data_IF_397235816826
#
_entry.id   IF_397235816826
#
_cell.length_a   1.000
_cell.length_b   1.000
_cell.length_c   1.000
_cell.angle_alpha   90.00
_cell.angle_beta   90.00
_cell.angle_gamma   90.00
#
_symmetry.space_group_name_H-M   'P 1'
#
loop_
_entity.id
_entity.type
_entity.pdbx_description
1 polymer ?
#
# COMPACT_ATOMS: atom_id res chain seq x y z
N UNK A 1 46.92 -42.71 34.97
CA UNK A 1 46.34 -41.62 35.51
C UNK A 1 46.94 -40.48 34.90
N UNK A 2 46.39 -39.97 33.95
CA UNK A 2 46.78 -38.70 32.93
C UNK A 2 45.32 -37.94 32.80
N UNK A 3 44.38 -37.55 33.06
CA UNK A 3 43.27 -36.96 32.54
C UNK A 3 43.33 -35.99 32.12
N UNK A 4 42.65 -35.54 30.76
CA UNK A 4 42.57 -34.51 29.95
C UNK A 4 41.33 -33.91 29.80
N UNK A 5 41.98 -32.35 30.51
CA UNK A 5 40.62 -31.55 30.60
C UNK A 5 40.23 -30.59 29.23
N UNK A 6 39.23 -30.79 28.68
CA UNK A 6 38.10 -30.29 27.81
C UNK A 6 37.88 -28.69 28.31
N UNK A 7 38.34 -28.08 28.07
CA UNK A 7 38.25 -26.44 28.25
C UNK A 7 36.53 -26.21 27.37
N UNK A 8 35.90 -26.05 28.25
CA UNK A 8 34.32 -25.88 27.20
C UNK A 8 33.98 -24.66 27.49
N UNK A 9 34.28 -23.74 25.92
CA UNK A 9 34.03 -22.48 25.83
C UNK A 9 32.10 -22.34 25.83
N UNK A 10 32.27 -21.49 26.37
CA UNK A 10 30.42 -21.29 26.66
C UNK A 10 30.18 -20.00 25.50
N UNK A 11 29.81 -20.36 24.23
CA UNK A 11 29.09 -19.19 23.97
C UNK A 11 28.10 -18.34 24.46
N UNK A 12 28.31 -17.22 24.87
CA UNK A 12 26.83 -16.48 25.41
C UNK A 12 26.67 -15.78 24.42
N UNK A 13 25.32 -16.73 23.51
CA UNK A 13 24.48 -15.56 22.61
C UNK A 13 23.37 -14.22 23.06
N UNK A 14 24.01 -13.51 22.95
CA UNK A 14 23.22 -12.03 23.34
C UNK A 14 21.98 -12.18 22.44
N UNK A 15 21.14 -12.26 22.67
CA UNK A 15 20.20 -12.36 21.82
C UNK A 15 19.27 -11.02 22.28
N UNK A 16 19.49 -9.77 21.07
CA UNK A 16 18.74 -8.55 20.85
C UNK A 16 17.72 -8.56 20.66
N UNK A 17 17.02 -8.50 22.00
CA UNK A 17 15.68 -8.64 22.21
C UNK A 17 14.96 -6.60 22.42
N UNK A 18 15.38 -5.93 21.97
CA UNK A 18 15.21 -4.73 22.43
C UNK A 18 14.43 -3.56 21.35
N UNK A 19 14.10 -4.35 20.27
CA UNK A 19 13.01 -3.23 19.49
C UNK A 19 11.44 -3.51 19.79
N UNK A 20 11.15 -5.21 20.27
CA UNK A 20 9.82 -5.78 20.32
C UNK A 20 9.20 -5.15 21.83
N UNK A 21 9.65 -5.59 22.73
CA UNK A 21 9.88 -5.05 24.04
C UNK A 21 8.80 -3.79 24.03
N UNK A 22 9.87 -2.75 23.90
CA UNK A 22 9.66 -1.33 23.94
C UNK A 22 8.23 -0.68 23.20
N UNK A 23 7.69 -1.11 22.09
CA UNK A 23 6.85 -1.05 21.48
C UNK A 23 5.51 -1.76 22.19
N UNK A 24 5.72 -2.50 22.44
CA UNK A 24 4.38 -3.58 23.18
C UNK A 24 4.32 -2.70 24.20
N UNK A 25 4.96 -2.35 25.20
CA UNK A 25 5.15 -0.99 26.62
C UNK A 25 4.39 0.39 25.85
N UNK A 26 4.60 0.50 24.74
CA UNK A 26 3.92 2.03 24.24
C UNK A 26 2.47 1.92 23.89
N UNK A 27 2.38 1.25 23.42
CA UNK A 27 0.75 0.49 22.77
C UNK A 27 0.14 -0.06 24.33
N UNK A 28 0.22 -0.24 25.51
CA UNK A 28 -0.05 -1.12 26.22
C UNK A 28 -1.22 -0.58 27.13
N UNK A 29 -1.32 1.34 27.23
CA UNK A 29 -1.88 1.99 28.14
C UNK A 29 -3.46 2.40 26.78
N UNK A 30 -3.30 1.55 25.63
CA UNK A 30 -4.98 2.03 24.93
C UNK A 30 -5.73 1.01 24.85
N UNK A 31 -6.60 1.61 25.02
CA UNK A 31 -8.26 0.32 25.22
C UNK A 31 -8.52 0.18 23.96
N UNK A 32 -8.84 -1.43 23.76
CA UNK A 32 -9.15 -2.22 22.94
C UNK A 32 -7.92 -3.32 22.80
N UNK A 33 -8.36 -4.27 21.54
CA UNK A 33 -7.77 -5.50 21.12
C UNK A 33 -6.48 -5.07 20.01
N UNK A 34 -5.15 -5.15 20.36
CA UNK A 34 -4.45 -4.95 19.30
C UNK A 34 -4.48 -5.73 17.86
N UNK A 35 -4.64 -5.44 17.04
CA UNK A 35 -5.07 -5.97 15.95
C UNK A 35 -3.59 -6.62 15.12
N UNK A 36 -2.91 -5.85 15.14
CA UNK A 36 -1.30 -6.50 14.75
C UNK A 36 -0.15 -6.25 15.83
N UNK A 37 0.80 -6.79 15.73
CA UNK A 37 1.82 -6.20 16.47
C UNK A 37 2.77 -5.08 16.08
N UNK A 38 2.50 -4.15 17.55
CA UNK A 38 2.59 -3.02 17.51
C UNK A 38 4.18 -2.55 16.41
N UNK A 39 4.66 -1.88 15.88
CA UNK A 39 5.58 -1.16 14.99
C UNK A 39 6.49 -0.21 15.84
N UNK A 40 7.97 -1.06 15.82
CA UNK A 40 8.30 -0.27 16.40
C UNK A 40 9.44 1.13 14.92
N UNK A 41 9.60 2.23 15.68
CA UNK A 41 10.13 3.09 14.62
C UNK A 41 11.06 4.32 15.29
N UNK A 42 11.69 5.26 14.49
CA UNK A 42 12.58 5.80 15.20
C UNK A 42 12.56 6.67 16.19
N UNK A 43 11.27 7.81 15.95
CA UNK A 43 10.60 8.41 16.66
C UNK A 43 9.61 7.89 17.90
N UNK A 44 9.11 6.65 17.76
CA UNK A 44 7.91 6.16 18.72
C UNK A 44 7.70 4.64 17.91
N UNK A 45 6.12 4.52 18.33
CA UNK A 45 5.38 3.18 17.97
C UNK A 45 4.28 3.29 17.47
N UNK A 46 4.04 2.70 16.20
CA UNK A 46 2.56 2.77 15.55
C UNK A 46 1.84 1.47 16.10
N UNK A 47 0.70 1.74 17.01
CA UNK A 47 -0.53 1.14 17.88
C UNK A 47 -1.47 0.30 16.86
N UNK A 48 -2.06 -0.28 16.70
CA UNK A 48 -3.23 -1.17 15.65
C UNK A 48 -4.27 -1.74 16.30
N UNK A 49 -5.11 -0.90 16.65
CA UNK A 49 -6.18 -1.25 17.81
C UNK A 49 -7.70 -1.65 17.19
N UNK A 50 -7.93 -2.45 17.62
CA UNK A 50 -9.82 -2.75 17.18
C UNK A 50 -10.37 -1.89 18.03
N UNK A 51 -11.19 -0.86 17.92
CA UNK A 51 -12.35 -0.36 18.07
C UNK A 51 -13.87 -0.04 17.73
N UNK A 52 -14.66 0.30 18.48
CA UNK A 52 -16.08 0.32 17.58
C UNK A 52 -15.77 1.48 16.71
N UNK A 53 -16.64 1.93 15.89
CA UNK A 53 -16.39 3.09 14.98
C UNK A 53 -17.84 3.39 15.58
N UNK A 54 -17.74 5.10 15.53
CA UNK A 54 -18.67 5.76 16.16
C UNK A 54 -19.29 6.49 14.62
N UNK A 55 -20.83 7.44 14.98
CA UNK A 55 -21.30 7.60 13.96
C UNK A 55 -20.74 9.26 14.78
N UNK A 56 -19.96 9.51 13.16
CA UNK A 56 -19.66 11.27 13.14
C UNK A 56 -20.59 12.30 13.78
N UNK A 57 -21.75 12.03 13.43
CA UNK A 57 -22.79 13.12 14.08
C UNK A 57 -23.42 13.11 15.34
N UNK A 58 -23.34 11.78 15.70
CA UNK A 58 -23.73 11.63 17.26
C UNK A 58 -22.94 10.77 18.13
N UNK A 59 -21.80 10.86 17.53
CA UNK A 59 -20.66 10.04 18.10
C UNK A 59 -21.24 8.44 19.03
N UNK A 60 -21.85 7.50 18.50
CA UNK A 60 -22.52 6.46 19.17
C UNK A 60 -22.10 5.73 18.25
N UNK A 61 -21.74 4.98 19.01
CA UNK A 61 -21.09 3.30 17.99
C UNK A 61 -22.46 2.61 16.77
N UNK A 62 -21.85 2.43 15.70
CA UNK A 62 -22.36 1.85 14.48
C UNK A 62 -23.10 0.36 14.60
N UNK A 63 -22.09 -0.36 15.72
CA UNK A 63 -22.42 -1.42 15.90
C UNK A 63 -21.28 -2.70 15.09
N UNK A 64 -20.39 -1.41 14.39
CA UNK A 64 -19.12 -1.91 13.53
C UNK A 64 -18.01 -1.55 13.96
N UNK A 65 -16.78 -2.38 14.11
CA UNK A 65 -15.43 -2.13 14.49
C UNK A 65 -14.65 -1.92 13.39
N UNK A 66 -13.90 -0.94 13.56
CA UNK A 66 -12.50 -0.87 12.74
C UNK A 66 -11.34 -1.48 13.40
N UNK A 67 -10.18 -0.82 12.69
CA UNK A 67 -8.64 -0.78 13.19
C UNK A 67 -8.13 0.41 12.70
N UNK A 68 -7.89 1.43 13.96
CA UNK A 68 -7.59 2.18 14.24
C UNK A 68 -6.07 2.51 14.68
N UNK A 69 -5.65 3.21 14.22
CA UNK A 69 -3.66 3.41 14.61
C UNK A 69 -3.76 4.25 15.47
N UNK A 70 -2.90 4.25 16.33
CA UNK A 70 -2.35 5.08 17.19
C UNK A 70 -0.74 5.26 16.91
N UNK A 71 -0.22 6.33 17.09
CA UNK A 71 1.36 6.90 17.30
C UNK A 71 1.48 7.36 18.84
N UNK A 72 2.37 6.54 19.13
CA UNK A 72 3.09 6.82 20.76
C UNK A 72 4.39 6.97 20.40
N UNK A 73 3.99 8.33 20.22
CA UNK A 73 5.91 9.44 20.55
C UNK A 73 6.54 8.94 21.94
N UNK A 74 8.07 9.04 21.77
CA UNK A 74 8.87 8.36 22.90
C UNK A 74 8.15 9.44 23.92
N UNK A 75 7.69 9.13 25.18
CA UNK A 75 7.43 9.88 25.90
C UNK A 75 6.43 10.73 25.92
N UNK A 76 5.34 10.39 25.23
CA UNK A 76 4.24 10.88 24.79
C UNK A 76 3.34 9.89 25.06
N UNK A 77 1.82 10.55 25.31
CA UNK A 77 0.81 9.74 25.66
C UNK A 77 0.42 9.50 24.13
N UNK A 78 -0.07 7.75 23.59
CA UNK A 78 -0.05 7.68 22.44
C UNK A 78 -1.67 8.42 21.47
N UNK A 79 -1.38 9.04 20.36
CA UNK A 79 -2.24 9.68 20.02
C UNK A 79 -2.63 9.21 18.15
N UNK A 80 -4.36 9.17 18.12
CA UNK A 80 -5.09 8.60 16.72
C UNK A 80 -4.70 9.31 15.52
N UNK A 81 -4.23 8.54 14.63
CA UNK A 81 -3.99 8.44 13.34
C UNK A 81 -4.63 9.39 12.91
N UNK A 82 -4.60 10.48 11.91
CA UNK A 82 -5.16 11.72 11.28
C UNK A 82 -5.02 10.88 10.18
N UNK A 83 -6.61 10.86 9.09
CA UNK A 83 -6.89 10.72 7.78
C UNK A 83 -8.10 9.90 8.02
N UNK A 84 -8.51 9.04 6.88
CA UNK A 84 -9.60 8.31 6.31
C UNK A 84 -9.67 6.50 7.49
N UNK A 85 -8.21 6.89 7.43
CA UNK A 85 -7.59 5.53 8.34
C UNK A 85 -7.72 3.88 7.20
N UNK A 86 -8.03 2.78 8.21
CA UNK A 86 -7.97 1.32 7.43
C UNK A 86 -9.36 1.21 6.39
N UNK A 87 -9.71 0.88 5.71
CA UNK A 87 -10.92 0.34 5.16
C UNK A 87 -11.50 -1.09 5.92
N UNK A 88 -13.18 -0.94 5.99
CA UNK A 88 -13.71 -2.24 6.43
C UNK A 88 -14.94 -2.08 5.83
N UNK A 89 -15.94 -2.63 5.87
CA UNK A 89 -17.35 -3.82 5.71
C UNK A 89 -18.07 -4.20 6.33
N UNK A 90 -18.64 -5.01 6.86
CA UNK A 90 -19.10 -5.53 7.94
C UNK A 90 -17.96 -6.17 8.83
N UNK A 91 -17.08 -5.86 8.05
CA UNK A 91 -15.81 -6.77 9.29
C UNK A 91 -14.79 -5.38 9.17
N UNK A 92 -13.91 -5.55 10.36
CA UNK A 92 -12.70 -4.46 9.83
C UNK A 92 -11.61 -4.89 9.40
N UNK A 93 -11.72 -6.04 8.75
CA UNK A 93 -10.44 -7.02 7.90
C UNK A 93 -9.27 -7.52 8.98
N UNK A 94 -8.43 -7.26 8.10
CA UNK A 94 -7.23 -7.96 8.66
C UNK A 94 -5.81 -7.31 8.14
N UNK A 95 -4.63 -6.64 8.94
CA UNK A 95 -3.45 -6.43 8.68
C UNK A 95 -2.84 -7.26 8.34
N UNK A 96 -2.39 -7.42 6.61
CA UNK A 96 -1.44 -8.27 6.10
C UNK A 96 0.07 -8.06 6.85
N UNK A 97 0.55 -6.95 6.28
CA UNK A 97 1.59 -6.62 6.84
C UNK A 97 1.76 -5.00 7.04
N UNK A 98 2.48 -4.92 8.30
CA UNK A 98 2.60 -3.19 8.67
C UNK A 98 4.41 -3.07 8.98
N UNK A 99 4.72 -2.29 7.61
CA UNK A 99 6.38 -1.67 8.34
C UNK A 99 6.55 -0.30 7.65
N UNK A 100 7.70 0.42 8.09
CA UNK A 100 8.29 1.28 8.05
C UNK A 100 9.16 1.41 6.36
N UNK A 101 9.31 2.54 5.30
CA UNK A 101 10.16 2.56 4.37
C UNK A 101 10.49 3.94 4.42
N UNK A 102 11.54 4.30 4.07
CA UNK A 102 12.18 5.82 3.91
C UNK A 102 12.17 6.16 2.07
N UNK A 103 11.32 6.61 1.61
CA UNK A 103 10.70 6.74 0.24
C UNK A 103 10.38 8.34 -0.17
N UNK A 104 10.29 8.16 -1.30
CA UNK A 104 10.00 9.79 -1.91
C UNK A 104 11.53 10.71 -1.52
N UNK A 105 11.22 12.04 -2.12
CA UNK A 105 12.88 13.07 -2.38
C UNK A 105 12.67 13.94 -0.90
N UNK A 106 12.14 13.91 -0.21
CA UNK A 106 11.76 14.13 1.39
C UNK A 106 12.75 13.11 2.21
N UNK A 107 13.32 12.10 1.92
CA UNK A 107 13.49 11.13 2.53
C UNK A 107 13.16 10.74 4.33
N UNK A 108 11.52 10.81 4.12
CA UNK A 108 11.29 10.61 5.29
C UNK A 108 10.74 9.27 5.24
N UNK A 109 10.76 8.55 6.93
CA UNK A 109 10.38 7.39 7.14
C UNK A 109 8.61 7.34 6.85
N UNK A 110 8.32 6.70 6.41
CA UNK A 110 6.79 6.41 5.95
C UNK A 110 6.14 4.91 6.60
N UNK A 111 5.09 4.76 7.13
CA UNK A 111 4.42 3.74 7.59
C UNK A 111 3.45 3.26 6.50
N UNK A 112 3.56 1.77 5.70
CA UNK A 112 3.26 1.40 4.90
C UNK A 112 2.28 0.31 5.30
N UNK A 113 0.77 0.20 5.47
CA UNK A 113 0.08 -1.20 5.90
C UNK A 113 -0.95 -1.49 5.23
N UNK A 114 -0.12 -2.72 4.90
CA UNK A 114 -1.04 -3.56 4.00
C UNK A 114 -2.50 -4.35 4.64
N UNK A 115 -3.66 -4.06 3.68
CA UNK A 115 -4.91 -4.21 4.62
C UNK A 115 -6.17 -4.95 3.92
N UNK A 116 -7.11 -5.96 4.32
CA UNK A 116 -7.57 -6.64 3.44
C UNK A 116 -8.74 -7.19 4.00
N UNK A 117 -10.12 -6.83 3.71
CA UNK A 117 -11.12 -7.38 4.27
C UNK A 117 -12.01 -8.26 3.53
N UNK A 118 -12.88 -9.02 4.14
CA UNK A 118 -13.73 -9.79 3.12
C UNK A 118 -15.26 -8.66 2.99
N UNK A 119 -15.74 -8.65 1.55
CA UNK A 119 -16.65 -7.75 1.13
C UNK A 119 -17.94 -8.71 1.16
N UNK A 120 -19.09 -7.87 1.81
CA UNK A 120 -20.05 -8.55 1.94
C UNK A 120 -20.88 -9.20 1.06
N UNK A 121 -21.15 -10.46 1.29
CA UNK A 121 -22.31 -10.74 -0.27
C UNK A 121 -23.15 -10.38 -0.86
N UNK A 122 -23.63 -9.46 -0.21
CA UNK A 122 -24.55 -8.50 -0.93
C UNK A 122 -23.94 -7.27 -1.94
N UNK A 123 -22.99 -7.16 -1.60
CA UNK A 123 -21.70 -6.06 -2.45
C UNK A 123 -20.60 -6.86 -3.43
N UNK A 124 -20.57 -8.05 -3.34
CA UNK A 124 -19.49 -8.87 -4.16
C UNK A 124 -19.41 -9.25 -5.38
N UNK A 125 -18.76 -8.46 -6.06
CA UNK A 125 -18.42 -8.52 -7.38
C UNK A 125 -18.38 -10.16 -7.62
N UNK A 126 -19.72 -10.46 -8.74
CA UNK A 126 -19.42 -12.10 -9.01
C UNK A 126 -17.73 -12.35 -9.99
N UNK A 127 -17.80 -13.29 -9.71
CA UNK A 127 -16.15 -13.84 -10.24
C UNK A 127 -14.93 -13.05 -9.48
N UNK A 128 -15.24 -13.03 -8.35
CA UNK A 128 -13.80 -12.37 -7.36
C UNK A 128 -13.30 -12.78 -6.47
N UNK A 129 -12.16 -12.72 -5.53
CA UNK A 129 -11.67 -12.98 -4.55
C UNK A 129 -12.68 -13.03 -3.33
N UNK A 130 -13.82 -12.36 -3.37
CA UNK A 130 -14.43 -11.96 -1.87
C UNK A 130 -13.01 -10.90 -0.94
N UNK A 131 -12.15 -10.88 -1.53
CA UNK A 131 -11.07 -10.34 0.00
C UNK A 131 -10.98 -8.84 -0.94
N UNK A 132 -11.05 -7.61 -0.26
CA UNK A 132 -10.51 -6.34 -0.85
C UNK A 132 -9.08 -5.97 -0.38
N UNK A 133 -8.46 -5.37 -0.89
CA UNK A 133 -7.13 -5.53 -0.43
C UNK A 133 -7.15 -3.72 -0.64
N UNK A 134 -6.29 -3.42 0.36
CA UNK A 134 -5.66 -1.61 0.14
C UNK A 134 -4.26 -1.55 0.69
N UNK A 135 -3.89 -0.30 0.49
CA UNK A 135 -2.49 -0.31 1.02
C UNK A 135 -2.47 1.07 1.63
N UNK A 136 -2.35 1.54 2.90
CA UNK A 136 -2.64 2.81 3.42
C UNK A 136 -1.02 3.26 3.91
N UNK A 137 -0.89 4.77 3.60
CA UNK A 137 0.29 4.96 3.93
C UNK A 137 0.31 5.93 4.70
N UNK A 138 1.21 6.26 5.70
CA UNK A 138 1.26 7.44 6.70
C UNK A 138 2.75 8.03 7.03
N UNK A 139 2.61 9.38 7.23
CA UNK A 139 3.75 9.80 7.78
C UNK A 139 3.48 10.63 9.22
N UNK A 140 4.85 11.16 9.64
CA UNK A 140 4.80 11.30 11.29
C UNK A 140 5.13 12.84 10.86
N UNK A 141 4.65 13.47 11.49
CA UNK A 141 4.30 15.16 11.10
C UNK A 141 4.41 15.50 12.55
N UNK A 142 5.48 15.76 13.29
CA UNK A 142 5.57 16.48 14.67
C UNK A 142 5.27 14.73 15.82
N UNK A 143 4.55 15.32 16.41
CA UNK A 143 4.10 13.90 17.08
C UNK A 143 2.86 13.45 16.87
N UNK A 144 2.53 13.27 15.17
CA UNK A 144 1.33 12.73 15.09
C UNK A 144 1.52 12.12 14.08
N UNK A 145 0.52 10.94 13.42
CA UNK A 145 1.29 9.98 12.42
C UNK A 145 -0.73 10.66 11.63
N UNK A 146 -0.27 10.71 10.37
CA UNK A 146 -1.27 11.29 9.24
C UNK A 146 -0.97 10.45 8.04
N UNK A 147 -2.10 10.45 7.48
CA UNK A 147 -2.45 9.33 6.45
C UNK A 147 -2.32 10.57 5.46
N UNK A 148 -0.97 9.91 4.61
CA UNK A 148 -0.97 10.39 2.84
C UNK A 148 -1.82 9.93 2.18
N UNK A 149 -2.36 11.07 2.28
CA UNK A 149 -4.00 10.62 1.47
C UNK A 149 -3.80 9.72 -0.70
N UNK A 150 -2.06 11.07 -1.13
CA UNK A 150 -2.12 10.70 -2.27
C UNK A 150 -1.32 9.68 -2.26
N UNK A 151 -0.16 9.12 -1.47
CA UNK A 151 0.65 7.66 -1.66
C UNK A 151 -0.47 6.58 -1.39
N UNK A 152 -1.50 7.17 -0.37
CA UNK A 152 -2.60 5.65 -0.32
C UNK A 152 -2.92 5.62 -1.72
N UNK A 153 -3.70 6.74 -2.13
CA UNK A 153 -4.46 6.90 -3.45
C UNK A 153 -4.19 6.05 -4.69
N UNK A 154 -2.43 6.41 -4.71
CA UNK A 154 -1.35 5.76 -5.86
C UNK A 154 -1.45 4.30 -5.52
N UNK A 155 -1.28 3.55 -4.22
CA UNK A 155 -1.57 2.55 -4.14
C UNK A 155 -2.49 2.41 -4.47
N UNK A 156 -4.07 2.57 -4.00
CA UNK A 156 -5.39 2.30 -4.41
C UNK A 156 -5.87 1.33 -3.85
N UNK A 157 -7.35 0.97 -4.03
CA UNK A 157 -7.79 -0.46 -3.54
C UNK A 157 -8.02 -1.34 -4.73
N UNK A 158 -8.01 -2.66 -4.58
CA UNK A 158 -9.60 -3.50 -5.22
C UNK A 158 -9.65 -5.10 -5.02
N UNK A 159 -10.02 -5.89 -5.56
CA UNK A 159 -10.05 -7.28 -5.00
C UNK A 159 -8.77 -7.42 -5.67
N UNK A 160 -8.58 -8.87 -4.60
CA UNK A 160 -7.04 -9.59 -4.20
C UNK A 160 -6.94 -10.05 -5.99
N UNK A 161 -8.04 -10.54 -6.59
CA UNK A 161 -8.35 -11.13 -8.14
C UNK A 161 -9.63 -11.25 -8.86
N UNK A 162 -9.84 -11.06 -9.91
CA UNK A 162 -10.89 -10.60 -11.08
C UNK A 162 -11.18 -11.71 -11.66
N UNK A 163 -11.67 -12.39 -12.13
CA UNK A 163 -11.77 -13.93 -13.20
C UNK A 163 -12.78 -12.84 -14.48
N UNK A 164 -12.80 -14.24 -15.23
CA UNK A 164 -13.69 -13.66 -16.22
C UNK A 164 -14.78 -15.00 -16.32
N UNK A 165 -15.36 -15.36 -15.17
CA UNK A 165 -15.15 -16.28 -14.99
C UNK A 165 -14.82 -18.00 -15.38
N UNK A 166 -13.54 -18.13 -16.20
CA UNK A 166 -12.91 -18.64 -16.52
C UNK A 166 -11.03 -18.78 -16.63
N UNK A 167 -10.89 -17.75 -16.47
CA UNK A 167 -9.54 -17.48 -16.11
C UNK A 167 -9.47 -15.79 -14.94
N UNK A 168 -8.27 -15.64 -14.60
CA UNK A 168 -8.07 -14.40 -13.34
C UNK A 168 -7.86 -13.61 -14.93
N UNK A 169 -8.07 -12.64 -14.82
CA UNK A 169 -7.88 -11.23 -15.68
C UNK A 169 -7.36 -10.40 -14.99
N UNK A 170 -7.46 -10.22 -13.43
CA UNK A 170 -7.17 -9.19 -13.25
C UNK A 170 -6.32 -9.60 -11.49
N UNK A 171 -5.28 -9.08 -11.17
CA UNK A 171 -4.77 -9.30 -9.74
C UNK A 171 -4.45 -8.03 -9.11
N UNK A 172 -5.10 -7.82 -8.37
CA UNK A 172 -4.20 -6.58 -7.19
C UNK A 172 -3.29 -6.56 -6.54
N UNK A 173 -2.38 -5.56 -7.08
CA UNK A 173 -0.80 -5.68 -7.10
C UNK A 173 -0.18 -5.66 -6.01
N UNK A 174 -0.96 -4.77 -4.79
CA UNK A 174 -0.11 -4.84 -3.85
C UNK A 174 -0.41 -5.26 -2.55
N UNK A 175 -0.26 -7.16 -2.80
CA UNK A 175 -0.81 -7.66 -1.70
C UNK A 175 0.09 -8.11 -0.92
N UNK A 176 1.42 -8.21 -0.92
CA UNK A 176 2.80 -8.26 0.44
C UNK A 176 3.72 -7.24 0.15
N UNK A 177 4.40 -7.05 1.55
CA UNK A 177 5.52 -6.39 1.46
C UNK A 177 6.49 -6.19 0.37
N UNK A 178 6.68 -7.21 -0.17
CA UNK A 178 7.64 -7.69 -1.80
C UNK A 178 7.22 -6.86 -2.71
N UNK A 179 5.42 -6.88 -2.62
CA UNK A 179 5.00 -6.32 -4.05
C UNK A 179 5.29 -4.81 -3.85
N UNK A 180 4.63 -3.95 -2.64
CA UNK A 180 4.91 -2.97 -2.18
C UNK A 180 6.10 -2.50 -2.36
N UNK A 181 7.43 -2.96 -2.20
CA UNK A 181 8.50 -2.76 -2.39
C UNK A 181 9.15 -2.53 -3.86
N UNK A 182 8.44 -3.32 -4.87
CA UNK A 182 8.97 -3.56 -6.26
C UNK A 182 8.26 -2.10 -6.42
N UNK A 183 6.90 -1.66 -6.18
CA UNK A 183 5.97 -0.75 -6.79
C UNK A 183 7.16 0.26 -6.59
N UNK A 184 7.40 0.63 -5.18
CA UNK A 184 8.19 2.27 -4.76
C UNK A 184 9.80 1.80 -5.66
N UNK A 185 9.96 0.84 -5.60
CA UNK A 185 10.95 0.78 -6.59
C UNK A 185 11.01 1.27 -8.13
N UNK A 186 9.75 0.92 -8.95
CA UNK A 186 9.36 1.88 -10.13
C UNK A 186 9.50 3.21 -10.54
N UNK A 187 10.24 2.69 -11.80
CA UNK A 187 9.63 4.18 -12.41
C UNK A 187 8.15 5.02 -12.13
N UNK A 188 7.09 4.53 -11.74
CA UNK A 188 5.99 4.69 -11.81
C UNK A 188 5.61 5.53 -10.28
N UNK A 189 6.52 5.19 -9.67
CA UNK A 189 6.90 5.19 -8.02
C UNK A 189 7.25 7.25 -8.01
N UNK A 190 7.55 8.18 -9.36
CA UNK A 190 7.60 9.18 -9.51
C UNK A 190 6.28 9.98 -9.44
N UNK A 191 5.17 9.26 -9.64
CA UNK A 191 4.27 10.39 -9.67
C UNK A 191 3.61 9.80 -8.84
N UNK A 192 3.57 9.33 -6.98
CA UNK A 192 3.19 9.24 -6.11
C UNK A 192 3.38 10.34 -5.45
N UNK A 193 4.23 11.38 -5.58
CA UNK A 193 4.12 12.70 -4.80
C UNK A 193 3.49 13.83 -5.61
N UNK A 194 2.80 13.37 -6.91
CA UNK A 194 1.64 13.68 -7.67
C UNK A 194 1.91 15.04 -9.06
N UNK A 195 3.10 14.41 -9.10
CA UNK A 195 3.96 15.42 -10.21
C UNK A 195 4.21 14.92 -11.69
N UNK A 196 4.02 15.91 -12.54
CA UNK A 196 5.35 15.07 -13.97
C UNK A 196 4.43 14.10 -14.42
N UNK A 197 5.29 13.57 -15.76
CA UNK A 197 4.69 12.64 -16.92
C UNK A 197 5.98 11.73 -17.10
N UNK A 198 5.39 10.56 -17.42
CA UNK A 198 6.25 9.55 -17.74
C UNK A 198 6.24 9.06 -19.38
N UNK A 199 6.79 9.40 -19.96
CA UNK A 199 7.04 8.67 -21.34
C UNK A 199 7.07 7.23 -21.43
N UNK A 200 6.61 6.33 -21.93
CA UNK A 200 6.04 5.07 -22.06
C UNK A 200 5.86 4.86 -23.42
N UNK A 201 6.28 3.36 -23.49
CA UNK A 201 6.18 2.54 -24.71
C UNK A 201 5.12 1.50 -24.58
N UNK A 202 4.74 0.80 -25.35
CA UNK A 202 3.40 -0.27 -25.04
C UNK A 202 4.32 -1.34 -25.56
N UNK A 203 4.61 -2.64 -24.33
CA UNK A 203 5.29 -3.64 -24.57
C UNK A 203 4.63 -4.71 -25.27
N UNK A 204 2.98 -5.09 -25.26
CA UNK A 204 2.31 -5.79 -25.65
C UNK A 204 0.47 -4.85 -26.05
N UNK A 205 0.07 -5.52 -26.64
CA UNK A 205 -0.83 -5.15 -27.29
C UNK A 205 -2.21 -5.02 -25.83
N UNK A 206 -2.78 -3.97 -25.52
CA UNK A 206 -3.37 -3.69 -24.59
C UNK A 206 -4.65 -2.86 -24.89
N UNK A 207 -5.72 -3.47 -23.58
CA UNK A 207 -6.36 -2.79 -24.01
C UNK A 207 -7.02 -1.56 -22.74
N UNK A 208 -7.85 -0.41 -23.30
CA UNK A 208 -8.55 0.78 -23.04
C UNK A 208 -9.33 0.87 -22.11
N UNK A 209 -9.23 1.14 -21.12
CA UNK A 209 -10.44 1.37 -20.03
C UNK A 209 -11.18 2.96 -20.31
N UNK A 210 -12.30 3.15 -19.50
CA UNK A 210 -12.49 4.83 -19.08
C UNK A 210 -12.46 4.92 -17.69
N UNK A 211 -12.26 3.96 -16.95
CA UNK A 211 -11.62 3.99 -15.27
C UNK A 211 -10.86 2.67 -14.97
N UNK A 212 -10.45 2.78 -13.77
CA UNK A 212 -9.04 1.85 -13.54
C UNK A 212 -9.69 0.84 -12.99
N UNK A 213 -10.32 0.08 -14.02
CA UNK A 213 -10.86 -1.14 -13.40
C UNK A 213 -11.76 -2.06 -14.98
N UNK A 214 -11.68 -2.66 -14.45
CA UNK A 214 -12.20 -4.20 -16.19
C UNK A 214 -13.23 -4.03 -16.29
N UNK A 215 -14.26 -3.23 -15.58
CA UNK A 215 -15.14 -3.03 -15.80
C UNK A 215 -15.70 -1.88 -16.86
N UNK A 216 -16.60 -1.92 -17.94
CA UNK A 216 -16.82 -1.00 -18.89
C UNK A 216 -16.43 -1.47 -20.33
N UNK A 217 -15.94 -2.88 -20.50
CA UNK A 217 -15.53 -3.26 -21.59
C UNK A 217 -14.03 -2.15 -22.09
N UNK A 218 -13.49 -3.22 -23.01
CA UNK A 218 -12.68 -2.36 -23.76
C UNK A 218 -12.56 -2.16 -25.11
N UNK A 219 -13.26 -0.82 -25.40
CA UNK A 219 -13.38 -0.50 -27.10
C UNK A 219 -12.10 0.06 -27.80
N UNK A 220 -11.24 0.47 -27.07
CA UNK A 220 -10.00 0.53 -27.82
C UNK A 220 -8.73 -0.04 -27.30
N UNK A 221 -7.80 -0.03 -27.95
CA UNK A 221 -6.42 -0.76 -28.11
C UNK A 221 -5.12 0.12 -27.99
N UNK A 222 -4.14 -0.57 -27.51
CA UNK A 222 -2.76 0.17 -28.17
C UNK A 222 -2.29 -1.19 -28.38
N UNK A 223 -0.92 -0.97 -29.39
CA UNK A 223 -0.24 -2.21 -30.21
C UNK A 223 0.95 -2.03 -29.50
N UNK A 224 2.10 -2.82 -29.44
CA UNK A 224 3.23 -3.16 -29.27
C UNK A 224 4.01 -1.92 -30.20
N UNK A 225 4.83 -1.04 -29.22
CA UNK A 225 5.46 0.00 -29.82
C UNK A 225 5.21 1.15 -30.38
N UNK A 226 3.73 1.59 -29.38
CA UNK A 226 3.20 2.46 -29.37
C UNK A 226 3.37 3.76 -28.37
N UNK A 227 3.08 4.77 -28.51
CA UNK A 227 4.07 5.62 -27.13
C UNK A 227 3.15 6.39 -26.83
N UNK A 228 3.36 6.51 -25.64
CA UNK A 228 2.01 7.54 -25.28
C UNK A 228 2.76 7.88 -23.11
N UNK A 229 2.28 8.70 -22.57
CA UNK A 229 2.89 9.61 -21.52
C UNK A 229 1.66 8.95 -20.47
N UNK A 230 2.35 8.55 -19.33
CA UNK A 230 1.39 8.38 -18.26
C UNK A 230 1.69 9.24 -16.96
N UNK A 231 0.11 9.62 -16.62
CA UNK A 231 0.19 11.11 -16.15
C UNK A 231 -0.31 10.48 -14.64
N UNK A 232 -1.08 9.71 -14.45
CA UNK A 232 -1.36 9.33 -13.03
C UNK A 232 -1.37 7.56 -13.34
N UNK A 233 -1.20 7.05 -11.85
CA UNK A 233 -1.68 5.30 -11.62
C UNK A 233 -2.09 5.82 -10.00
N UNK A 234 -3.22 4.75 -10.30
CA UNK A 234 -3.56 4.01 -8.89
C UNK A 234 -3.96 2.88 -8.85
N UNK A 235 -3.27 1.26 -8.05
CA UNK A 235 -4.16 0.17 -8.08
C UNK A 235 -3.03 -0.76 -9.06
N UNK A 236 -1.90 -0.26 -9.84
CA UNK A 236 -1.33 -0.93 -10.56
C UNK A 236 -2.09 -0.59 -12.16
N UNK A 237 -3.09 0.82 -12.47
CA UNK A 237 -3.43 1.28 -13.51
C UNK A 237 -2.53 2.31 -13.81
N UNK A 238 -2.72 2.73 -15.47
CA UNK A 238 -1.68 3.93 -15.63
C UNK A 238 -2.65 4.60 -16.96
N UNK A 239 -3.22 5.75 -16.76
CA UNK A 239 -3.89 6.68 -17.06
C UNK A 239 -3.04 7.70 -18.01
N UNK A 240 -2.94 7.11 -19.27
CA UNK A 240 -2.49 7.29 -20.71
C UNK A 240 -2.83 8.65 -21.13
N UNK A 241 -2.19 9.88 -21.89
CA UNK A 241 -2.12 10.50 -22.62
C UNK A 241 -1.47 9.84 -23.85
N UNK A 242 -2.29 9.74 -24.99
CA UNK A 242 -1.88 9.23 -26.20
C UNK A 242 -2.17 10.25 -27.57
N UNK A 243 -1.36 10.65 -28.35
CA UNK A 243 -1.62 11.68 -29.21
C UNK A 243 -1.21 11.08 -30.32
N UNK A 244 -0.98 9.94 -30.86
CA UNK A 244 0.05 9.07 -32.02
C UNK A 244 -1.41 8.96 -33.09
N UNK A 245 -3.09 8.94 -32.29
CA UNK A 245 -4.15 8.74 -33.44
C UNK A 245 -4.75 10.14 -33.99
N UNK A 246 -6.13 10.36 -34.46
CA UNK A 246 -6.81 11.25 -34.83
C UNK A 246 -6.91 11.86 -33.80
N UNK A 247 -7.63 11.61 -32.78
CA UNK A 247 -7.79 12.39 -31.28
C UNK A 247 -6.94 11.61 -30.13
N UNK A 248 -6.54 12.37 -29.24
CA UNK A 248 -5.98 12.29 -28.36
C UNK A 248 -7.06 11.23 -27.25
N UNK A 249 -6.31 10.50 -26.62
CA UNK A 249 -7.07 9.16 -25.81
C UNK A 249 -6.53 9.47 -24.23
N UNK A 250 -7.35 10.07 -23.96
CA UNK A 250 -6.94 9.51 -21.64
C UNK A 250 -8.13 8.78 -21.24
N UNK A 251 -7.14 7.62 -21.11
CA UNK A 251 -7.73 6.16 -20.70
C UNK A 251 -6.82 5.35 -19.47
N UNK A 252 -7.14 4.40 -19.10
CA UNK A 252 -6.56 3.67 -18.36
C UNK A 252 -6.00 2.08 -18.93
N UNK A 253 -4.89 1.52 -18.62
CA UNK A 253 -4.39 0.61 -19.33
C UNK A 253 -3.62 0.08 -17.61
N UNK A 254 -3.26 -1.34 -17.89
CA UNK A 254 -2.67 -2.13 -16.83
C UNK A 254 -0.99 -1.42 -16.61
N UNK A 255 -0.41 -0.92 -16.07
CA UNK A 255 0.74 -0.51 -15.92
C UNK A 255 1.88 -1.27 -16.46
N UNK A 256 1.82 -2.71 -16.32
CA UNK A 256 2.82 -3.62 -16.75
C UNK A 256 2.94 -3.91 -18.00
N UNK A 257 1.65 -3.57 -19.05
CA UNK A 257 2.02 -3.28 -19.98
C UNK A 257 3.15 -2.50 -21.06
N UNK A 258 3.45 -1.44 -20.01
CA UNK A 258 4.29 -0.31 -20.08
C UNK A 258 5.84 -0.38 -20.05
N UNK A 259 6.48 -0.30 -20.88
CA UNK A 259 8.17 -0.04 -20.33
C UNK A 259 8.18 2.01 -20.62
N UNK A 260 9.00 2.03 -19.20
CA UNK A 260 9.22 3.79 -19.52
C UNK A 260 10.31 4.00 -20.14
N UNK A 261 10.22 4.90 -21.12
CA UNK A 261 11.49 5.23 -21.82
C UNK A 261 12.51 5.94 -20.70
N UNK A 262 13.20 5.22 -20.42
CA UNK A 262 14.52 6.10 -20.48
C UNK A 262 15.01 6.98 -21.49
N UNK A 263 14.73 8.64 -21.23
CA UNK A 263 15.78 9.62 -21.95
C UNK A 263 16.93 8.95 -22.23
N UNK A 264 16.92 8.56 -23.53
CA UNK A 264 18.33 8.54 -24.23
C UNK A 264 19.31 9.68 -23.98
N UNK A 265 20.28 9.16 -22.80
CA UNK A 265 20.74 10.26 -22.70
C UNK A 265 22.32 10.60 -23.44
N UNK A 266 21.47 10.41 -24.84
CA UNK A 266 22.11 11.22 -26.14
C UNK A 266 21.92 12.53 -26.94
N UNK A 267 23.25 12.94 -26.62
CA UNK A 267 23.65 14.33 -27.47
C UNK A 267 23.74 15.49 -27.55
N UNK A 268 24.24 16.46 -26.88
CA UNK A 268 24.68 17.68 -27.24
C UNK A 268 25.68 18.33 -26.73
N UNK A 269 27.16 17.72 -27.00
CA UNK A 269 27.56 18.81 -27.79
C UNK A 269 28.64 19.61 -26.50
#
# INVERSE_FOLDING_TARGET
>A
MTGVMIKGWVFVAIISISGSVCAKSACAGLQGRQSYPPLSMEGGAVCFVRESILDDKSGAPTGLDGISLYYAANGSVPVKAEGRGLLYDDTPGSIVDAFPLVVGRDHREKVFVIHNFEVRSSLEEPNSSGKFYSVSVFEVIGNILRQDERSTDWFGVGYGWLSDGQKIVWKFPYQSRKDVRQAIDSHFALLMDGGGSIPVKVKVKTYLFDEPNIRGGASKYLVEGDRAVVEEVTAGWCKINYSGGAKAINMWLVCSALDVEEKVRGGLV
#
